data_IF_416565386089
#
_entry.id   IF_416565386089
#
_cell.length_a   1.000
_cell.length_b   1.000
_cell.length_c   1.000
_cell.angle_alpha   90.00
_cell.angle_beta   90.00
_cell.angle_gamma   90.00
#
_symmetry.space_group_name_H-M   'P 1'
#
loop_
_entity.id
_entity.type
_entity.pdbx_description
1 polymer ?
#
# COMPACT_ATOMS: atom_id res chain seq x y z
N UNK A 1 3.55 -9.32 14.17
CA UNK A 1 2.40 -9.71 13.16
C UNK A 1 1.76 -8.99 13.70
N UNK A 2 1.33 -8.35 15.03
CA UNK A 2 0.25 -7.80 16.04
C UNK A 2 0.00 -6.40 15.45
N UNK A 3 1.17 -5.65 15.70
CA UNK A 3 1.66 -4.17 15.18
C UNK A 3 1.30 -3.86 13.73
N UNK A 4 1.67 -5.23 13.09
CA UNK A 4 1.50 -5.01 11.39
C UNK A 4 0.20 -5.24 11.16
N UNK A 5 -0.58 -5.49 11.93
CA UNK A 5 -2.14 -5.93 11.26
C UNK A 5 -2.81 -4.72 11.79
N UNK A 6 -2.78 -4.35 13.33
CA UNK A 6 -3.39 -3.10 14.11
C UNK A 6 -2.56 -2.07 13.51
N UNK A 7 -1.45 -1.87 12.86
CA UNK A 7 -1.35 -0.67 11.74
C UNK A 7 -1.77 -0.61 9.92
N UNK A 8 -2.42 -1.57 9.41
CA UNK A 8 -2.83 -2.20 8.85
C UNK A 8 -4.03 -1.55 8.82
N UNK A 9 -4.59 -1.92 9.63
CA UNK A 9 -6.30 -1.67 10.02
C UNK A 9 -6.68 0.02 10.24
N UNK A 10 -5.38 0.22 10.98
CA UNK A 10 -6.12 1.93 11.05
C UNK A 10 -4.87 2.56 10.18
N UNK A 11 -4.16 1.89 8.83
CA UNK A 11 -4.04 2.69 8.09
C UNK A 11 -4.98 2.65 6.83
N UNK A 12 -5.60 1.33 6.46
CA UNK A 12 -7.02 1.24 5.80
C UNK A 12 -8.35 2.42 5.69
N UNK A 13 -8.56 2.43 7.87
CA UNK A 13 -9.73 3.66 8.11
C UNK A 13 -9.60 4.73 7.40
N UNK A 14 -8.64 5.46 7.34
CA UNK A 14 -8.20 7.04 6.71
C UNK A 14 -8.01 7.12 5.12
N UNK A 15 -7.49 5.85 4.75
CA UNK A 15 -7.45 5.66 3.38
C UNK A 15 -8.51 5.13 2.54
N UNK A 16 -9.94 4.95 2.85
CA UNK A 16 -11.59 4.44 2.68
C UNK A 16 -11.96 6.18 2.44
N UNK A 17 -11.72 7.08 3.39
CA UNK A 17 -12.28 8.01 3.88
C UNK A 17 -11.20 9.45 2.97
N UNK A 18 -9.92 9.43 2.87
CA UNK A 18 -9.39 10.20 1.90
C UNK A 18 -9.55 10.61 0.25
N UNK A 19 -10.50 9.49 0.02
CA UNK A 19 -10.92 9.87 -1.34
C UNK A 19 -12.06 10.65 -1.80
N UNK A 20 -13.00 10.45 -1.33
CA UNK A 20 -14.43 11.30 -0.78
C UNK A 20 -14.07 12.69 -0.71
N UNK A 21 -14.68 13.62 -2.13
CA UNK A 21 -14.28 15.02 -2.39
C UNK A 21 -14.58 15.62 -1.24
N UNK A 22 -16.50 15.09 -0.81
CA UNK A 22 -17.39 16.15 -0.48
C UNK A 22 -17.06 15.84 1.12
N UNK A 23 -16.10 15.17 1.89
CA UNK A 23 -15.78 15.12 3.34
C UNK A 23 -14.84 16.05 3.59
N UNK A 24 -14.16 16.26 2.55
CA UNK A 24 -12.93 17.43 2.85
C UNK A 24 -12.69 18.97 3.19
N UNK A 25 -14.31 19.42 3.13
CA UNK A 25 -14.25 20.83 2.73
C UNK A 25 -14.88 21.09 4.27
N UNK A 26 -15.69 20.44 5.18
CA UNK A 26 -16.10 20.22 6.56
C UNK A 26 -15.30 19.58 7.90
N UNK A 27 -14.13 18.96 7.38
CA UNK A 27 -13.87 19.11 8.30
C UNK A 27 -11.84 19.04 8.16
N UNK A 28 -11.72 19.38 7.44
CA UNK A 28 -10.21 19.91 7.54
C UNK A 28 -9.71 19.90 8.27
N UNK A 29 -9.42 20.09 9.68
CA UNK A 29 -8.65 19.51 11.12
C UNK A 29 -8.66 17.80 11.34
N UNK A 30 -9.72 17.41 11.06
CA UNK A 30 -9.99 15.72 11.10
C UNK A 30 -9.26 15.44 9.95
N UNK A 31 -9.03 15.66 8.83
CA UNK A 31 -7.88 15.70 7.71
C UNK A 31 -6.65 15.64 8.11
N UNK A 32 -6.32 16.06 8.58
CA UNK A 32 -4.47 16.65 8.86
C UNK A 32 -4.16 15.64 10.12
N UNK A 33 -5.43 15.73 11.03
CA UNK A 33 -4.99 14.38 12.29
C UNK A 33 -5.26 13.01 11.52
N UNK A 34 -5.88 12.25 10.99
CA UNK A 34 -6.03 11.55 10.01
C UNK A 34 -4.68 11.09 8.87
N UNK A 35 -4.29 12.14 8.46
CA UNK A 35 -3.21 12.33 7.70
C UNK A 35 -2.21 11.69 8.63
N UNK A 36 -1.54 12.41 9.54
CA UNK A 36 0.00 12.36 10.84
C UNK A 36 -0.53 10.64 11.03
N UNK A 37 -1.70 10.58 11.18
CA UNK A 37 -1.96 9.07 11.77
C UNK A 37 -1.75 8.06 10.94
N UNK A 38 -2.05 8.13 9.49
CA UNK A 38 -1.83 7.51 8.31
C UNK A 38 -0.08 7.38 7.90
N UNK A 39 0.55 8.62 7.88
CA UNK A 39 1.65 8.32 7.93
C UNK A 39 2.50 7.13 8.91
N UNK A 40 2.13 7.40 9.86
CA UNK A 40 2.76 6.77 11.21
C UNK A 40 2.47 5.77 11.03
N UNK A 41 1.21 5.09 10.99
CA UNK A 41 0.94 3.62 10.77
C UNK A 41 1.74 3.04 9.28
N UNK A 42 1.31 3.72 8.09
CA UNK A 42 1.87 3.58 7.27
C UNK A 42 3.55 2.65 7.40
N UNK A 43 4.51 3.81 7.80
CA UNK A 43 5.72 3.53 8.40
C UNK A 43 5.72 2.34 9.37
N UNK A 44 5.11 2.04 10.19
CA UNK A 44 5.36 0.92 11.46
C UNK A 44 4.59 -0.22 10.21
N UNK A 45 3.74 -0.28 9.60
CA UNK A 45 3.34 -1.55 8.09
C UNK A 45 4.43 -2.32 7.63
N UNK A 46 5.21 -0.57 7.03
CA UNK A 46 6.20 -0.93 6.00
C UNK A 46 7.41 -1.57 6.33
N UNK A 47 7.52 -1.09 7.68
CA UNK A 47 9.08 -1.74 8.62
C UNK A 47 8.55 -3.20 8.99
N UNK A 48 7.55 -3.38 9.90
CA UNK A 48 7.41 -4.26 10.32
C UNK A 48 6.58 -5.54 9.27
N UNK A 49 6.52 -5.55 7.92
CA UNK A 49 6.33 -5.90 6.77
C UNK A 49 7.60 -6.70 6.09
N UNK A 50 8.14 -5.32 6.24
CA UNK A 50 9.83 -5.90 5.44
C UNK A 50 10.62 -6.77 6.83
N UNK A 51 10.55 -6.76 8.39
CA UNK A 51 11.28 -7.36 9.21
C UNK A 51 10.32 -9.07 9.05
N UNK A 52 8.96 -9.01 9.19
CA UNK A 52 8.67 -10.59 8.98
C UNK A 52 8.95 -11.10 7.37
N UNK A 53 8.48 -10.05 6.22
CA UNK A 53 9.43 -10.86 4.93
C UNK A 53 11.26 -11.17 5.63
N UNK A 54 11.74 -10.70 6.59
CA UNK A 54 13.28 -11.31 6.33
C UNK A 54 13.06 -12.74 7.60
N UNK A 55 12.82 -12.48 8.76
CA UNK A 55 12.89 -13.28 9.86
C UNK A 55 11.78 -13.78 10.67
N UNK A 56 10.95 -14.31 9.51
CA UNK A 56 9.49 -15.28 9.50
C UNK A 56 9.62 -16.36 8.46
N UNK A 57 9.57 -17.45 8.90
CA UNK A 57 9.59 -18.24 7.73
C UNK A 57 8.72 -18.00 6.65
N UNK A 58 8.35 -18.39 5.53
CA UNK A 58 7.95 -17.96 4.76
C UNK A 58 7.00 -18.79 4.54
N UNK A 59 5.65 -19.46 4.72
CA UNK A 59 4.60 -20.13 4.13
C UNK A 59 5.48 -21.16 2.83
N UNK A 60 5.57 -22.05 3.10
CA UNK A 60 6.28 -23.00 2.30
C UNK A 60 5.54 -23.24 1.02
N UNK A 61 4.47 -22.11 0.46
CA UNK A 61 4.30 -22.29 -0.89
C UNK A 61 4.61 -21.24 -1.13
N UNK A 62 5.20 -19.90 -0.59
CA UNK A 62 5.92 -18.45 -1.17
C UNK A 62 7.16 -18.54 -1.34
N UNK A 63 7.46 -18.98 -2.97
CA UNK A 63 8.58 -18.59 -3.78
C UNK A 63 9.65 -17.31 -3.37
N UNK A 64 10.82 -17.85 -4.30
CA UNK A 64 11.79 -16.75 -4.16
C UNK A 64 11.17 -15.44 -4.70
N UNK A 65 10.45 -15.36 -5.83
CA UNK A 65 9.57 -14.27 -6.11
C UNK A 65 8.79 -13.42 -5.23
N UNK A 66 7.71 -14.49 -4.71
CA UNK A 66 7.01 -13.25 -3.66
C UNK A 66 7.90 -12.61 -3.03
N UNK A 67 8.96 -13.44 -2.23
CA UNK A 67 9.60 -12.93 -1.28
C UNK A 67 10.61 -11.34 -2.24
N UNK A 68 10.71 -11.39 -2.90
CA UNK A 68 11.69 -10.36 -3.96
C UNK A 68 10.60 -9.51 -3.89
N UNK A 69 9.14 -9.52 -4.56
CA UNK A 69 8.30 -8.35 -4.35
C UNK A 69 7.67 -7.86 -3.04
N UNK A 70 8.17 -8.77 -1.88
CA UNK A 70 7.56 -8.17 -0.63
C UNK A 70 8.63 -6.77 -0.13
N UNK A 71 9.80 -7.41 -0.71
CA UNK A 71 10.87 -6.53 -0.26
C UNK A 71 10.96 -5.38 -1.43
N UNK A 72 10.59 -5.84 -2.79
CA UNK A 72 10.71 -4.07 -3.47
C UNK A 72 9.33 -3.60 -2.87
N UNK A 73 8.42 -4.00 -2.76
CA UNK A 73 6.76 -2.94 -2.17
C UNK A 73 7.19 -2.57 -1.00
N UNK A 74 7.56 -3.62 0.02
CA UNK A 74 7.54 -2.83 1.03
C UNK A 74 8.26 -1.97 1.12
N UNK A 75 9.92 -1.70 0.30
CA UNK A 75 10.53 -0.67 0.62
C UNK A 75 9.55 0.35 -0.03
N UNK A 76 9.38 0.09 -1.43
CA UNK A 76 8.64 1.28 -1.71
C UNK A 76 7.56 1.92 -1.20
N UNK A 77 6.94 1.39 -0.47
CA UNK A 77 5.56 1.55 0.41
C UNK A 77 6.52 2.71 1.57
N UNK A 78 7.90 2.25 2.59
CA UNK A 78 8.31 2.71 3.62
C UNK A 78 8.84 3.66 2.68
N UNK A 79 9.30 3.91 1.82
CA UNK A 79 9.81 5.25 0.75
C UNK A 79 8.85 6.46 0.38
N UNK A 80 7.63 5.53 0.25
CA UNK A 80 6.21 6.32 -0.11
C UNK A 80 5.76 7.38 0.91
N UNK A 81 5.76 6.83 2.35
CA UNK A 81 5.43 7.36 3.55
C UNK A 81 6.52 8.55 3.93
N UNK A 82 7.84 7.78 3.50
CA UNK A 82 8.55 9.38 4.18
C UNK A 82 8.92 10.06 3.11
N UNK A 83 8.58 9.98 2.14
CA UNK A 83 8.96 11.23 1.10
C UNK A 83 7.10 11.83 1.05
N UNK A 84 6.01 11.38 1.86
CA UNK A 84 4.93 12.00 1.86
C UNK A 84 5.22 13.09 3.17
N UNK A 85 6.05 12.39 4.16
CA UNK A 85 5.91 13.10 5.48
C UNK A 85 6.97 14.59 5.38
N UNK A 86 8.31 13.73 4.46
CA UNK A 86 9.08 15.43 3.74
C UNK A 86 8.17 15.99 2.92
N UNK A 87 7.83 15.99 2.23
CA UNK A 87 6.97 17.16 1.01
C UNK A 87 5.61 17.74 2.50
N UNK A 88 4.92 17.39 3.15
CA UNK A 88 4.43 17.84 3.99
C UNK A 88 4.93 19.08 4.82
N UNK A 89 6.26 18.51 5.34
CA UNK A 89 6.73 19.16 6.26
C UNK A 89 7.69 20.34 5.79
N UNK A 90 8.00 20.44 4.07
CA UNK A 90 8.47 21.66 3.24
C UNK A 90 7.16 22.04 2.57
N UNK A 91 5.85 22.11 2.86
CA UNK A 91 4.58 22.95 2.78
C UNK A 91 4.51 22.40 1.19
N UNK A 92 4.87 21.33 0.63
CA UNK A 92 4.28 20.65 -0.24
C UNK A 92 3.15 19.71 -0.70
N UNK A 93 2.10 20.62 -0.29
CA UNK A 93 0.84 19.67 -0.46
C UNK A 93 0.27 18.62 -1.59
N UNK A 94 0.91 19.24 -2.88
CA UNK A 94 0.78 18.36 -4.21
C UNK A 94 1.87 17.06 -4.22
N UNK A 95 2.82 17.20 -3.93
CA UNK A 95 3.79 16.27 -3.37
C UNK A 95 3.22 15.48 -2.40
N UNK A 96 2.88 15.47 -0.88
CA UNK A 96 2.45 14.86 -0.27
C UNK A 96 1.13 14.10 -0.84
N UNK A 97 0.11 14.15 -1.29
CA UNK A 97 -0.81 13.72 -1.48
C UNK A 97 -0.24 13.07 -3.06
N UNK A 98 0.72 13.39 -3.76
CA UNK A 98 0.98 12.35 -4.82
C UNK A 98 1.62 10.96 -4.11
N UNK A 99 2.64 11.18 -3.50
CA UNK A 99 3.13 10.03 -2.20
C UNK A 99 2.48 9.25 -1.57
N UNK A 100 1.50 9.88 -0.80
CA UNK A 100 0.38 9.69 -0.11
C UNK A 100 -0.06 8.46 -1.16
N UNK A 101 -0.88 8.62 -2.06
CA UNK A 101 -1.96 7.90 -3.10
C UNK A 101 -0.36 6.69 -3.51
N UNK A 102 0.44 6.35 -3.47
CA UNK A 102 1.32 5.34 -3.95
C UNK A 102 1.12 4.80 -2.50
N UNK A 103 2.00 4.79 -1.32
CA UNK A 103 1.86 4.07 -0.36
C UNK A 103 0.53 3.91 -0.17
N UNK A 104 -0.39 4.09 0.10
CA UNK A 104 -1.86 3.60 -0.29
C UNK A 104 -1.86 2.31 -0.84
N UNK A 105 -1.86 2.48 -2.05
CA UNK A 105 -1.92 1.49 -3.18
C UNK A 105 -1.63 0.15 -3.19
N UNK A 106 -0.04 0.69 -2.75
CA UNK A 106 0.79 -0.22 -2.27
C UNK A 106 0.29 -1.31 -1.07
N UNK A 107 -0.46 -0.85 0.03
CA UNK A 107 -0.84 -0.70 1.01
C UNK A 107 -1.96 -2.05 0.75
N UNK A 108 -2.62 -1.16 -0.20
CA UNK A 108 -4.36 -2.19 -0.63
C UNK A 108 -3.55 -3.19 -1.25
N UNK A 109 -2.39 -3.35 -2.04
CA UNK A 109 -2.17 -4.12 -2.47
C UNK A 109 -1.93 -5.71 -2.25
N UNK A 110 -1.83 -6.12 -0.82
CA UNK A 110 -2.29 -7.80 -0.08
C UNK A 110 -4.07 -7.88 -0.09
N UNK A 111 -4.99 -6.50 -0.01
CA UNK A 111 -6.20 -6.71 -0.76
C UNK A 111 -6.66 -7.30 -1.90
N UNK A 112 -6.00 -6.72 -2.75
CA UNK A 112 -6.00 -6.95 -4.17
C UNK A 112 -5.40 -8.32 -4.40
N UNK A 113 -4.23 -8.86 -3.47
CA UNK A 113 -3.74 -10.36 -3.78
C UNK A 113 -4.65 -11.64 -3.63
N UNK A 114 -5.71 -10.98 -3.07
CA UNK A 114 -6.70 -11.76 -2.04
C UNK A 114 -8.03 -12.17 -3.34
N UNK A 115 -8.17 -11.43 -4.56
CA UNK A 115 -8.63 -11.30 -5.63
C UNK A 115 -8.07 -12.22 -7.01
N UNK A 116 -7.36 -11.25 -7.08
CA UNK A 116 -6.10 -12.14 -8.28
C UNK A 116 -5.77 -13.77 -7.90
N UNK A 117 -5.44 -13.87 -6.88
CA UNK A 117 -5.05 -15.37 -6.33
C UNK A 117 -6.16 -16.24 -6.51
N UNK A 118 -7.45 -15.96 -6.02
CA UNK A 118 -8.96 -15.84 -6.10
C UNK A 118 -8.90 -16.62 -7.57
N UNK A 119 -9.35 -15.52 -8.23
CA UNK A 119 -9.29 -15.90 -9.69
C UNK A 119 -8.62 -16.36 -10.51
N UNK A 120 -7.22 -16.27 -10.22
CA UNK A 120 -6.54 -17.19 -10.83
C UNK A 120 -6.66 -18.63 -10.22
N UNK A 121 -6.78 -19.42 -9.11
CA UNK A 121 -7.12 -20.32 -8.93
C UNK A 121 -8.87 -21.18 -9.33
N UNK A 122 -9.73 -20.21 -9.20
CA UNK A 122 -10.74 -20.40 -10.15
C UNK A 122 -10.60 -20.56 -11.47
N UNK A 123 -9.90 -20.22 -11.99
CA UNK A 123 -9.78 -20.29 -13.83
C UNK A 123 -8.64 -21.52 -14.23
N UNK A 124 -7.81 -21.42 -13.18
CA UNK A 124 -6.22 -22.72 -13.50
C UNK A 124 -6.16 -23.55 -12.57
N UNK A 125 -7.03 -23.45 -11.41
CA UNK A 125 -6.52 -24.45 -10.75
C UNK A 125 -5.40 -24.27 -9.78
N UNK A 126 -4.91 -24.48 -8.07
CA UNK A 126 -3.86 -24.21 -7.61
C UNK A 126 -3.02 -23.79 -7.84
N UNK A 127 -2.64 -22.88 -7.68
CA UNK A 127 -0.91 -21.52 -8.58
C UNK A 127 0.20 -22.57 -7.65
N UNK A 128 0.97 -23.14 -8.49
CA UNK A 128 2.39 -23.17 -7.82
C UNK A 128 2.84 -22.38 -7.42
N UNK A 129 3.98 -21.99 -7.04
CA UNK A 129 5.37 -21.24 -6.26
C UNK A 129 5.31 -20.08 -7.24
N UNK A 130 5.43 -20.08 -8.45
CA UNK A 130 5.78 -19.56 -9.61
C UNK A 130 4.26 -18.41 -10.07
N UNK A 131 3.34 -19.38 -10.02
CA UNK A 131 2.02 -18.72 -10.60
C UNK A 131 1.55 -17.72 -9.62
N UNK A 132 1.91 -18.00 -8.10
CA UNK A 132 1.23 -17.39 -7.57
C UNK A 132 1.99 -16.04 -6.82
N UNK A 133 3.66 -16.32 -7.46
CA UNK A 133 4.77 -14.81 -7.34
C UNK A 133 4.07 -13.86 -8.65
N UNK A 134 3.45 -14.52 -9.46
CA UNK A 134 3.18 -13.67 -10.97
C UNK A 134 1.69 -13.11 -10.31
N UNK A 135 0.61 -13.81 -9.82
CA UNK A 135 -0.66 -13.32 -9.21
C UNK A 135 -0.77 -12.38 -8.42
N UNK A 136 0.34 -12.35 -7.16
CA UNK A 136 0.34 -11.41 -6.00
C UNK A 136 1.57 -9.99 -6.80
N UNK A 137 2.28 -10.57 -7.54
CA UNK A 137 2.89 -9.17 -8.07
C UNK A 137 2.00 -8.38 -8.76
N UNK A 138 1.56 -8.99 -9.84
CA UNK A 138 0.71 -8.40 -10.82
C UNK A 138 -0.60 -7.16 -10.13
N UNK A 139 -1.05 -7.70 -8.69
CA UNK A 139 -1.70 -7.20 -7.75
C UNK A 139 -1.17 -5.97 -7.50
N UNK A 140 0.13 -5.83 -7.07
CA UNK A 140 0.91 -4.58 -6.52
C UNK A 140 0.61 -3.85 -8.41
N UNK A 141 1.54 -4.70 -9.11
CA UNK A 141 1.64 -3.86 -10.11
C UNK A 141 0.47 -3.08 -11.00
N UNK A 142 -0.99 -3.65 -10.74
CA UNK A 142 -2.08 -2.91 -11.11
C UNK A 142 -2.19 -1.74 -9.94
N UNK A 143 -2.14 -2.12 -8.75
CA UNK A 143 -2.34 -0.94 -7.82
C UNK A 143 -1.62 0.39 -7.85
N UNK A 144 -0.40 0.24 -8.31
CA UNK A 144 0.59 1.21 -8.53
C UNK A 144 0.36 1.73 -9.77
N UNK A 145 -0.45 1.55 -11.12
CA UNK A 145 -0.51 1.36 -12.32
C UNK A 145 -1.89 2.40 -11.84
N UNK A 146 -2.61 2.12 -11.35
CA UNK A 146 -3.77 3.45 -10.84
C UNK A 146 -3.68 4.59 -9.95
N UNK A 147 -2.46 3.81 -8.90
CA UNK A 147 -2.21 5.37 -8.87
C UNK A 147 -1.17 6.34 -9.07
N UNK A 148 -0.40 6.07 -9.84
CA UNK A 148 0.17 6.39 -11.43
C UNK A 148 -0.57 7.06 -12.00
N UNK A 149 -1.69 6.48 -12.10
CA UNK A 149 -2.92 7.55 -13.36
C UNK A 149 -3.90 8.34 -12.49
N UNK A 150 -3.95 8.34 -11.57
CA UNK A 150 -4.43 9.02 -10.32
C UNK A 150 -3.76 10.47 -10.05
N UNK A 151 -2.85 10.05 -9.85
CA UNK A 151 -1.54 10.96 -9.45
C UNK A 151 -1.07 11.83 -10.87
N UNK A 152 -1.50 11.19 -12.31
CA UNK A 152 -1.18 12.33 -13.31
C UNK A 152 -2.18 13.03 -13.64
N UNK A 153 -3.43 12.33 -13.44
CA UNK A 153 -4.51 13.42 -13.60
C UNK A 153 -4.50 14.25 -13.16
N UNK A 154 -4.36 14.55 -11.33
CA UNK A 154 -4.15 15.21 -10.53
C UNK A 154 -3.35 16.20 -10.68
N UNK A 155 -2.68 16.42 -12.12
CA UNK A 155 -1.53 17.29 -12.15
C UNK A 155 -1.72 18.47 -13.39
N UNK A 156 -2.35 17.77 -14.12
CA UNK A 156 -3.31 17.90 -15.20
C UNK A 156 -4.68 19.07 -15.50
N UNK A 157 -5.15 19.12 -14.70
CA UNK A 157 -6.38 20.33 -13.99
C UNK A 157 -6.04 21.08 -12.74
#
# INVERSE_FOLDING_TARGET
MVLHVVGAMVLMVPGAFQFVPGLRRRAMGWHRWMGRLAVGAGVVVALSGLWMAQFYRLPIHDGALVYAFRLLFGAGMAYAFVKAFVAVRRRDIAGHRAWMVRGYAIGLGAGTQVVTLLAGEVALGPPDAMARGWLMGGAWVLNVAVAEWIVRRSRSG
#
